data_IF_208833950747
#
_entry.id   IF_208833950747
#
_cell.length_a   1.000
_cell.length_b   1.000
_cell.length_c   1.000
_cell.angle_alpha   90.00
_cell.angle_beta   90.00
_cell.angle_gamma   90.00
#
_symmetry.space_group_name_H-M   'P 1'
#
loop_
_entity.id
_entity.type
_entity.pdbx_description
1 polymer ?
#
# COMPACT_ATOMS: atom_id res chain seq x y z
N UNK A 1 9.04 34.34 8.03
CA UNK A 1 9.95 33.66 7.20
C UNK A 1 8.48 32.96 6.50
N UNK A 2 8.08 32.83 5.39
CA UNK A 2 6.78 32.00 4.85
C UNK A 2 7.91 30.93 4.79
N UNK A 3 6.92 29.74 5.88
CA UNK A 3 7.47 28.00 5.72
C UNK A 3 7.03 27.50 4.31
N UNK A 4 7.95 27.20 3.51
CA UNK A 4 8.07 26.68 2.63
C UNK A 4 6.89 25.18 2.38
N UNK A 5 5.81 24.95 2.16
CA UNK A 5 5.03 23.68 2.71
C UNK A 5 5.70 22.20 2.11
N UNK A 6 6.06 21.16 2.41
CA UNK A 6 6.80 20.17 1.58
C UNK A 6 5.76 18.95 2.24
N UNK A 7 5.99 17.98 1.50
CA UNK A 7 5.23 16.72 1.12
C UNK A 7 6.14 15.98 1.43
N UNK A 8 5.81 14.44 2.48
CA UNK A 8 6.18 13.33 2.17
C UNK A 8 5.93 12.31 1.36
N UNK A 9 6.63 11.74 1.27
CA UNK A 9 6.39 10.70 0.64
C UNK A 9 6.01 8.98 1.68
N UNK A 10 4.88 7.95 0.72
CA UNK A 10 4.60 6.68 1.57
C UNK A 10 5.63 5.72 0.73
N UNK A 11 5.38 4.82 1.55
CA UNK A 11 5.83 3.34 1.16
C UNK A 11 5.11 2.44 0.64
N UNK A 12 5.22 1.70 -0.46
CA UNK A 12 4.12 0.72 -0.92
C UNK A 12 4.92 -0.66 -0.23
N UNK A 13 3.95 -1.33 -0.34
CA UNK A 13 4.59 -2.84 -0.14
C UNK A 13 3.03 -3.68 -0.44
N UNK A 14 3.59 -4.98 -1.28
CA UNK A 14 3.36 -5.66 -1.59
C UNK A 14 3.15 -7.11 -1.22
N UNK A 15 2.31 -7.73 -0.74
CA UNK A 15 2.17 -9.30 -0.13
C UNK A 15 2.47 -10.23 -0.77
N UNK A 16 3.37 -11.32 -0.59
CA UNK A 16 3.06 -12.41 -1.07
C UNK A 16 2.56 -12.83 -1.90
N UNK A 17 1.15 -13.00 -1.17
CA UNK A 17 -0.32 -13.17 -1.18
C UNK A 17 -1.06 -12.71 -2.16
N UNK A 18 -0.42 -11.42 -2.82
CA UNK A 18 -1.01 -10.79 -3.89
C UNK A 18 -0.37 -11.43 -5.15
N UNK A 19 0.56 -11.92 -4.96
CA UNK A 19 0.99 -12.21 -6.34
C UNK A 19 0.25 -13.69 -7.18
N UNK A 20 0.13 -14.33 -5.76
CA UNK A 20 -0.91 -15.73 -6.43
C UNK A 20 -1.89 -15.37 -6.56
N UNK A 21 -2.93 -14.48 -6.12
CA UNK A 21 -3.87 -13.78 -7.14
C UNK A 21 -3.81 -13.02 -8.15
N UNK A 22 -2.56 -12.45 -8.19
CA UNK A 22 -2.22 -12.00 -9.45
C UNK A 22 -2.17 -12.93 -10.70
N UNK A 23 -1.47 -13.99 -10.44
CA UNK A 23 -1.09 -15.05 -11.56
C UNK A 23 -2.21 -16.18 -11.79
N UNK A 24 -3.83 -16.36 -10.57
CA UNK A 24 -5.02 -16.84 -11.13
C UNK A 24 -5.31 -15.61 -11.73
N UNK A 25 -6.00 -14.58 -11.44
CA UNK A 25 -6.11 -13.64 -12.14
C UNK A 25 -5.90 -13.35 -13.97
N UNK A 26 -4.10 -13.53 -13.71
CA UNK A 26 -3.73 -13.03 -15.18
C UNK A 26 -3.96 -14.58 -16.17
N UNK A 27 -4.20 -15.65 -15.04
CA UNK A 27 -4.36 -17.34 -15.93
C UNK A 27 -5.60 -17.47 -16.14
N UNK A 28 -6.24 -16.68 -15.81
CA UNK A 28 -8.24 -17.05 -15.89
C UNK A 28 -8.50 -15.95 -16.77
N UNK A 29 -7.99 -15.00 -17.19
CA UNK A 29 -8.44 -13.91 -18.23
C UNK A 29 -8.33 -13.93 -19.53
N UNK A 30 -6.93 -14.86 -19.73
CA UNK A 30 -6.54 -14.97 -21.22
C UNK A 30 -5.99 -13.51 -22.01
N UNK A 31 -5.87 -13.00 -21.35
CA UNK A 31 -5.56 -11.19 -22.04
C UNK A 31 -4.23 -11.04 -21.77
N UNK A 32 -4.07 -11.36 -23.88
CA UNK A 32 -2.75 -10.83 -24.60
C UNK A 32 -2.44 -9.75 -24.15
N UNK A 33 -3.37 -8.73 -24.13
CA UNK A 33 -2.92 -7.38 -24.12
C UNK A 33 -3.34 -6.80 -22.55
N UNK A 34 -1.93 -5.85 -22.12
CA UNK A 34 -2.33 -5.12 -20.74
C UNK A 34 -3.53 -4.99 -20.33
N UNK A 35 -4.19 -5.64 -19.25
CA UNK A 35 -4.90 -5.49 -18.76
C UNK A 35 -4.74 -4.86 -17.47
N UNK A 36 -6.09 -3.35 -17.51
CA UNK A 36 -6.22 -2.98 -16.34
C UNK A 36 -7.04 -3.52 -15.26
N UNK A 37 -6.83 -3.78 -14.19
CA UNK A 37 -7.93 -4.31 -13.31
C UNK A 37 -7.82 -3.68 -11.86
N UNK A 38 -8.80 -3.21 -11.08
CA UNK A 38 -9.48 -2.56 -10.35
C UNK A 38 -8.66 -3.35 -8.92
N UNK A 39 -7.76 -2.89 -8.03
CA UNK A 39 -7.55 -3.07 -6.97
C UNK A 39 -7.79 -2.19 -5.95
N UNK A 40 -7.80 -3.02 -4.45
CA UNK A 40 -8.04 -2.03 -3.36
C UNK A 40 -7.00 -2.43 -2.25
N UNK A 41 -6.32 -1.38 -2.58
CA UNK A 41 -5.19 -1.50 -1.07
C UNK A 41 -5.28 -0.65 0.31
N UNK A 42 -4.98 -0.78 1.08
CA UNK A 42 -5.00 -0.33 2.56
C UNK A 42 -3.80 0.81 2.72
N UNK A 43 -4.32 1.95 2.80
CA UNK A 43 -3.47 3.43 3.64
C UNK A 43 -3.58 3.64 5.03
N UNK A 44 -2.22 3.55 5.82
CA UNK A 44 -1.68 3.86 6.89
C UNK A 44 -1.32 5.20 6.80
N UNK A 45 -1.78 6.30 7.29
CA UNK A 45 -1.39 7.57 7.74
C UNK A 45 0.66 8.05 8.59
N UNK A 46 0.72 8.50 8.29
CA UNK A 46 2.33 8.62 8.78
C UNK A 46 1.75 8.86 10.49
N UNK A 47 3.04 8.72 11.02
CA UNK A 47 2.85 8.88 12.98
C UNK A 47 4.14 9.09 12.99
N UNK A 48 4.08 10.10 14.20
CA UNK A 48 5.54 10.65 14.36
C UNK A 48 5.24 10.21 16.13
N UNK A 49 6.26 9.06 16.38
CA UNK A 49 6.56 8.37 17.67
C UNK A 49 7.38 9.49 18.87
N UNK A 50 7.35 10.05 19.67
CA UNK A 50 8.22 9.89 20.54
C UNK A 50 8.44 8.80 21.40
N UNK A 51 9.75 8.10 21.00
CA UNK A 51 10.05 7.44 22.10
C UNK A 51 11.37 7.50 23.47
N UNK A 52 11.16 7.08 24.46
CA UNK A 52 11.77 7.73 25.63
C UNK A 52 12.30 6.85 26.08
N UNK A 53 13.75 7.18 25.33
CA UNK A 53 14.97 6.00 26.25
C UNK A 53 14.98 6.47 27.37
N UNK A 54 15.52 5.13 28.39
CA UNK A 54 15.79 5.49 29.81
C UNK A 54 16.54 6.45 30.01
N UNK A 55 17.69 7.06 28.90
CA UNK A 55 18.44 8.11 29.13
C UNK A 55 18.36 9.51 28.75
N UNK A 56 16.47 9.84 29.20
CA UNK A 56 16.47 11.30 29.12
C UNK A 56 16.33 11.75 28.09
N UNK A 57 17.02 11.28 26.78
CA UNK A 57 16.76 11.82 25.33
C UNK A 57 15.64 11.29 24.79
N UNK A 58 14.80 12.54 24.18
CA UNK A 58 13.15 12.03 23.43
C UNK A 58 13.61 11.47 21.87
N UNK A 59 14.17 10.71 21.11
CA UNK A 59 13.81 10.57 19.65
C UNK A 59 12.48 10.46 19.25
N UNK A 60 12.63 11.37 17.93
CA UNK A 60 11.25 11.46 17.71
C UNK A 60 11.28 10.71 16.37
N UNK A 61 10.94 9.63 16.11
CA UNK A 61 11.06 8.44 15.27
C UNK A 61 9.52 9.37 14.36
N UNK A 62 9.56 9.18 13.07
CA UNK A 62 8.87 9.37 12.03
C UNK A 62 8.56 7.94 11.06
N UNK A 63 7.70 7.39 11.63
CA UNK A 63 6.76 6.37 10.96
C UNK A 63 6.21 7.19 9.64
N UNK A 64 7.07 6.92 8.08
CA UNK A 64 5.96 7.33 7.14
C UNK A 64 4.40 6.95 6.58
N UNK A 65 3.99 7.86 6.12
CA UNK A 65 2.93 6.85 5.41
C UNK A 65 3.27 5.69 4.96
N UNK A 66 2.08 4.55 4.55
CA UNK A 66 1.74 3.53 4.35
C UNK A 66 0.81 2.77 3.28
N UNK A 67 0.93 2.04 2.21
CA UNK A 67 0.18 1.82 1.13
C UNK A 67 0.46 0.31 1.27
N UNK A 68 -0.41 -0.82 1.43
CA UNK A 68 -0.33 -2.27 1.25
C UNK A 68 -1.73 -2.33 0.48
N UNK A 69 -0.88 -3.66 -0.33
CA UNK A 69 -1.59 -4.32 -1.27
C UNK A 69 -1.70 -5.70 -1.16
N UNK A 70 -2.96 -6.47 -0.40
CA UNK A 70 -3.11 -7.79 -0.06
C UNK A 70 -3.74 -8.41 -1.03
N UNK A 71 -3.69 -10.25 -0.78
CA UNK A 71 -4.72 -11.34 -0.90
C UNK A 71 -6.02 -10.63 -1.31
N UNK A 72 -6.32 -9.95 -0.36
CA UNK A 72 -8.14 -8.88 -0.59
C UNK A 72 -8.19 -7.90 -1.46
N UNK A 73 -7.16 -7.72 -2.14
CA UNK A 73 -7.28 -6.55 -3.06
C UNK A 73 -8.35 -6.75 -4.35
N UNK A 74 -8.23 -8.22 -4.62
CA UNK A 74 -9.61 -8.16 -5.34
C UNK A 74 -10.73 -8.03 -5.67
N UNK A 75 -11.41 -8.32 -3.41
CA UNK A 75 -12.31 -8.61 -2.98
C UNK A 75 -12.98 -7.16 -2.86
N UNK A 76 -13.81 -6.89 -3.69
CA UNK A 76 -14.91 -5.68 -3.61
C UNK A 76 -15.65 -5.59 -2.50
N UNK A 77 -15.11 -5.98 -1.50
CA UNK A 77 -16.48 -6.25 0.02
C UNK A 77 -15.86 -7.06 1.11
N UNK A 78 -15.00 -6.54 1.71
CA UNK A 78 -14.74 -7.02 3.09
C UNK A 78 -13.06 -7.72 3.79
N UNK A 79 -11.74 -6.93 2.78
CA UNK A 79 -10.92 -7.12 3.32
C UNK A 79 -11.11 -6.97 5.41
N UNK A 80 -10.49 -7.35 6.35
CA UNK A 80 -10.50 -7.00 7.25
C UNK A 80 -9.98 -5.98 7.75
N UNK A 81 -10.78 -4.41 7.81
CA UNK A 81 -9.95 -2.89 7.63
C UNK A 81 -9.18 -3.22 9.38
N UNK A 82 -7.76 -3.20 9.24
CA UNK A 82 -6.82 -3.13 10.16
C UNK A 82 -7.54 -1.79 10.78
N UNK A 83 -7.07 -1.65 12.13
CA UNK A 83 -7.18 -0.17 13.43
C UNK A 83 -6.39 0.76 12.79
N UNK A 84 -7.14 1.49 12.23
CA UNK A 84 -5.98 2.71 11.63
C UNK A 84 -5.85 2.80 10.17
N UNK A 85 -6.59 1.68 9.56
CA UNK A 85 -6.33 1.94 8.12
C UNK A 85 -7.63 2.41 7.52
N UNK A 86 -7.25 3.04 6.07
CA UNK A 86 -7.79 3.90 5.12
C UNK A 86 -8.03 2.41 3.90
N UNK A 87 -9.08 2.53 3.76
CA UNK A 87 -9.17 1.65 1.78
C UNK A 87 -9.21 2.57 0.92
N UNK A 88 -8.18 2.12 -0.17
CA UNK A 88 -8.25 2.69 -1.64
C UNK A 88 -8.47 2.03 -2.41
N UNK A 89 -8.88 2.65 -3.17
CA UNK A 89 -8.94 1.94 -4.45
C UNK A 89 -8.11 2.60 -5.50
N UNK A 90 -7.69 1.82 -6.42
CA UNK A 90 -6.42 1.55 -7.27
C UNK A 90 -6.83 0.95 -8.79
N UNK A 91 -5.66 1.31 -9.79
CA UNK A 91 -5.73 0.60 -10.88
C UNK A 91 -4.23 -0.73 -11.02
N UNK A 92 -4.34 -1.84 -11.32
CA UNK A 92 -2.96 -2.34 -11.60
C UNK A 92 -2.80 -2.38 -13.12
N UNK A 93 -2.01 -1.66 -13.65
CA UNK A 93 -1.31 -2.09 -14.72
C UNK A 93 -0.73 -3.13 -15.00
N UNK A 94 -1.14 -4.53 -15.63
CA UNK A 94 0.02 -5.71 -15.78
C UNK A 94 0.14 -5.49 -17.10
N UNK A 95 1.90 -5.57 -17.30
CA UNK A 95 2.43 -6.02 -18.35
C UNK A 95 3.00 -7.47 -18.43
N UNK A 96 2.62 -8.07 -19.94
CA UNK A 96 2.83 -9.33 -20.08
C UNK A 96 4.10 -9.82 -20.32
N UNK A 97 5.25 -8.42 -21.12
CA UNK A 97 5.94 -8.26 -20.68
C UNK A 97 7.37 -7.41 -20.20
N UNK A 98 8.40 -7.46 -20.17
CA UNK A 98 9.22 -6.85 -18.61
C UNK A 98 9.90 -5.83 -19.60
N UNK A 99 9.41 -5.81 -21.16
CA UNK A 99 10.66 -4.77 -21.81
C UNK A 99 9.46 -3.62 -21.85
#
# INVERSE_FOLDING_TARGET
MSEILRFETFSSTVEPEFWSGLAHHKLHSAQLDTARTCVQGEFTGGRRHAIRNDNLTTQRLAVPARMRVSRGAWDAAGSSQQPGTVAVEGQLYNTNTIE
#
